data_IF_987585207197
#
_entry.id   IF_987585207197
#
_cell.length_a   1.000
_cell.length_b   1.000
_cell.length_c   1.000
_cell.angle_alpha   90.00
_cell.angle_beta   90.00
_cell.angle_gamma   90.00
#
_symmetry.space_group_name_H-M   'P 1'
#
loop_
_entity.id
_entity.type
_entity.pdbx_description
1 polymer ?
#
# COMPACT_ATOMS: atom_id res chain seq x y z
N UNK A 1 -18.54 -11.22 0.64
CA UNK A 1 -18.67 -11.53 1.87
C UNK A 1 -18.21 -10.10 2.52
N UNK A 2 -18.59 -9.42 3.39
CA UNK A 2 -17.96 -8.47 4.36
C UNK A 2 -17.20 -8.73 5.71
N UNK A 3 -15.77 -8.98 5.03
CA UNK A 3 -14.99 -9.47 5.89
C UNK A 3 -14.55 -8.42 7.28
N UNK A 4 -14.52 -7.26 6.62
CA UNK A 4 -14.32 -5.54 7.59
C UNK A 4 -15.31 -5.85 9.55
N UNK A 5 -16.66 -6.76 8.62
CA UNK A 5 -17.85 -7.38 9.89
C UNK A 5 -17.32 -8.20 10.68
N UNK A 6 -16.80 -9.07 9.97
CA UNK A 6 -16.24 -10.65 10.76
C UNK A 6 -15.29 -10.08 12.13
N UNK A 7 -15.54 -10.64 13.25
CA UNK A 7 -15.32 -10.61 14.42
C UNK A 7 -13.42 -10.89 14.19
N UNK A 8 -13.03 -11.94 12.87
CA UNK A 8 -11.98 -12.34 13.08
C UNK A 8 -10.94 -11.08 12.12
N UNK A 9 -11.18 -9.89 11.57
CA UNK A 9 -10.80 -8.95 11.06
C UNK A 9 -9.57 -8.63 12.16
N UNK A 10 -8.27 -8.37 12.11
CA UNK A 10 -7.45 -8.61 13.08
C UNK A 10 -6.98 -7.04 13.25
N UNK A 11 -7.84 -5.95 12.59
CA UNK A 11 -7.35 -4.56 12.48
C UNK A 11 -6.99 -4.04 13.94
N UNK A 12 -6.01 -3.16 14.48
CA UNK A 12 -6.34 -2.71 15.75
C UNK A 12 -7.28 -1.56 15.81
N UNK A 13 -6.96 -1.07 16.77
CA UNK A 13 -7.64 0.57 17.27
C UNK A 13 -7.29 1.89 17.16
N UNK A 14 -6.38 1.88 15.95
CA UNK A 14 -6.11 3.01 15.25
C UNK A 14 -5.81 3.18 14.00
N UNK A 15 -7.01 1.54 13.21
CA UNK A 15 -6.60 1.01 12.03
C UNK A 15 -8.35 0.70 11.60
N UNK A 16 -8.26 1.08 10.58
CA UNK A 16 -9.49 1.33 9.67
C UNK A 16 -9.65 -0.03 8.70
N UNK A 17 -10.67 -1.08 9.02
CA UNK A 17 -10.30 -1.99 7.59
C UNK A 17 -11.27 -1.77 6.45
N UNK A 18 -10.42 -2.27 5.46
CA UNK A 18 -10.99 -2.08 3.77
C UNK A 18 -11.23 -3.14 3.10
N UNK A 19 -12.67 -3.64 3.34
CA UNK A 19 -13.23 -4.96 2.48
C UNK A 19 -12.57 -5.06 0.86
N UNK A 20 -12.40 -6.51 0.53
CA UNK A 20 -11.79 -6.56 -0.21
C UNK A 20 -12.98 -7.93 -0.69
N UNK A 21 -13.40 -8.44 -2.17
CA UNK A 21 -13.57 -9.65 -2.27
C UNK A 21 -13.49 -10.95 -2.16
N UNK A 22 -13.40 -11.80 -0.29
CA UNK A 22 -12.70 -12.72 -0.41
C UNK A 22 -11.15 -12.54 0.65
N UNK A 23 -10.99 -11.11 0.91
CA UNK A 23 -10.04 -10.33 2.04
C UNK A 23 -10.46 -9.07 2.59
N UNK A 24 -9.27 -8.64 3.05
CA UNK A 24 -9.63 -7.55 3.53
C UNK A 24 -8.02 -6.81 3.66
N UNK A 25 -8.07 -5.35 4.07
CA UNK A 25 -6.72 -4.95 4.61
C UNK A 25 -7.37 -4.34 5.61
N UNK A 26 -6.07 -4.02 6.70
CA UNK A 26 -6.02 -3.20 7.58
C UNK A 26 -4.95 -1.82 7.37
N UNK A 27 -5.18 -0.57 7.51
CA UNK A 27 -4.69 0.71 7.47
C UNK A 27 -4.52 1.49 8.85
N UNK A 28 -3.65 2.11 8.79
CA UNK A 28 -3.90 3.27 9.92
C UNK A 28 -4.80 4.91 9.85
N UNK A 29 -5.28 4.83 10.59
CA UNK A 29 -6.29 6.14 10.62
C UNK A 29 -5.22 7.57 10.79
N UNK A 30 -4.22 7.68 11.32
CA UNK A 30 -3.61 8.69 11.49
C UNK A 30 -2.74 9.36 9.96
N UNK A 31 -2.91 10.36 9.48
CA UNK A 31 -2.08 10.49 8.58
C UNK A 31 -0.51 9.85 8.76
N UNK A 32 0.57 10.35 8.00
CA UNK A 32 1.78 10.01 8.08
C UNK A 32 2.40 8.64 8.76
N UNK A 33 1.33 8.00 9.10
CA UNK A 33 1.39 6.47 10.19
C UNK A 33 0.88 5.51 8.91
N UNK A 34 1.85 4.71 8.65
CA UNK A 34 2.06 3.01 8.52
C UNK A 34 1.91 2.06 9.07
N UNK A 35 1.15 0.79 8.96
CA UNK A 35 0.66 -0.35 9.24
C UNK A 35 2.32 -1.14 9.20
N UNK A 36 3.32 -1.57 10.13
CA UNK A 36 4.46 -1.99 10.10
C UNK A 36 4.34 -3.09 11.11
N UNK A 37 4.73 -4.28 10.35
CA UNK A 37 4.24 -5.29 11.52
C UNK A 37 3.12 -5.58 12.67
N UNK A 38 1.73 -5.17 11.68
CA UNK A 38 0.39 -4.46 12.73
C UNK A 38 0.56 -3.32 13.90
N UNK A 39 1.25 -2.94 13.81
CA UNK A 39 1.45 -1.39 14.85
C UNK A 39 1.58 -0.31 13.68
N UNK A 40 1.06 0.74 13.61
CA UNK A 40 1.16 1.89 13.44
C UNK A 40 2.11 3.04 13.28
N UNK A 41 3.00 3.22 12.75
CA UNK A 41 4.41 3.97 13.11
C UNK A 41 4.36 5.04 12.10
N UNK A 42 5.25 5.99 12.20
CA UNK A 42 5.52 6.98 11.53
C UNK A 42 6.53 6.96 10.99
N UNK A 43 6.48 7.60 9.47
CA UNK A 43 7.20 6.87 8.26
C UNK A 43 7.58 8.25 7.23
N UNK A 44 8.45 8.24 6.82
CA UNK A 44 9.01 9.19 5.88
C UNK A 44 8.14 8.57 4.47
N UNK A 45 7.22 9.50 3.90
CA UNK A 45 6.66 8.92 2.65
C UNK A 45 7.17 9.65 1.42
N UNK A 46 7.62 9.25 0.13
CA UNK A 46 7.43 9.39 -0.92
C UNK A 46 6.60 9.21 -2.03
N UNK A 47 5.79 10.39 -2.14
CA UNK A 47 4.48 9.77 -3.36
C UNK A 47 5.22 10.19 -4.69
N UNK A 48 4.76 8.60 -5.73
CA UNK A 48 5.57 8.58 -6.72
C UNK A 48 3.83 8.57 -7.68
N UNK A 49 4.10 8.91 -9.08
CA UNK A 49 3.30 8.69 -9.80
C UNK A 49 4.20 7.52 -11.17
N UNK A 50 3.39 7.07 -11.39
CA UNK A 50 3.46 5.97 -12.58
C UNK A 50 2.53 5.78 -13.19
N UNK A 51 3.16 5.63 -14.86
CA UNK A 51 1.92 4.99 -15.93
C UNK A 51 2.17 4.16 -16.26
N UNK A 52 1.54 2.81 -16.69
CA UNK A 52 1.49 1.32 -16.93
C UNK A 52 0.99 1.70 -18.44
N UNK A 53 1.93 1.64 -19.60
CA UNK A 53 1.63 1.76 -21.21
C UNK A 53 1.32 0.63 -21.51
N UNK A 54 1.78 -0.31 -21.58
CA UNK A 54 1.20 -1.48 -22.23
C UNK A 54 0.04 -2.07 -21.10
N UNK A 55 -0.66 -1.28 -20.41
CA UNK A 55 -1.98 -1.82 -19.75
C UNK A 55 -3.27 -1.27 -20.53
N UNK A 56 -4.34 -1.85 -20.79
CA UNK A 56 -6.00 -1.41 -20.72
C UNK A 56 -6.85 -1.47 -19.63
N UNK A 57 -7.32 0.29 -19.06
CA UNK A 57 -7.59 0.49 -18.23
C UNK A 57 -9.43 -0.19 -17.81
N UNK A 58 -9.39 -1.17 -16.91
CA UNK A 58 -11.06 -1.48 -16.95
C UNK A 58 -11.16 -1.20 -15.58
N UNK A 59 -12.76 -0.95 -16.23
CA UNK A 59 -13.74 -0.25 -15.12
C UNK A 59 -13.17 -0.60 -13.81
N UNK A 60 -12.95 -1.48 -13.61
CA UNK A 60 -12.90 -2.74 -12.19
C UNK A 60 -11.86 -1.77 -11.75
N UNK A 61 -10.81 -1.71 -12.29
CA UNK A 61 -9.46 -0.79 -11.89
C UNK A 61 -9.69 0.37 -11.10
N UNK A 62 -10.87 1.53 -11.95
CA UNK A 62 -11.34 2.43 -11.16
C UNK A 62 -11.85 2.21 -9.97
N UNK A 63 -12.34 0.75 -9.28
CA UNK A 63 -13.07 0.77 -7.99
C UNK A 63 -12.18 0.66 -6.99
N UNK A 64 -11.62 1.02 -5.94
CA UNK A 64 -10.79 0.82 -5.10
C UNK A 64 -11.16 -0.19 -3.99
N UNK A 65 -12.15 -1.05 -3.86
CA UNK A 65 -12.67 -2.33 -3.77
C UNK A 65 -13.27 -3.22 -3.83
N UNK A 66 -12.44 -3.21 -5.92
CA UNK A 66 -12.50 -4.49 -6.59
C UNK A 66 -11.64 -5.43 -6.73
N UNK A 67 -12.39 -7.00 -6.81
CA UNK A 67 -11.03 -7.70 -6.75
C UNK A 67 -9.95 -7.67 -7.59
N UNK A 68 -9.92 -7.37 -8.70
CA UNK A 68 -9.32 -6.59 -9.62
C UNK A 68 -8.19 -5.77 -9.33
N UNK A 69 -8.98 -4.54 -9.05
CA UNK A 69 -7.93 -3.30 -8.04
C UNK A 69 -7.27 -4.11 -7.08
N UNK A 70 -7.45 -4.87 -6.54
CA UNK A 70 -6.89 -5.07 -4.97
C UNK A 70 -5.74 -6.43 -5.64
N UNK A 71 -5.86 -6.87 -6.78
CA UNK A 71 -4.71 -8.40 -7.38
C UNK A 71 -3.90 -7.37 -8.36
N UNK A 72 -4.52 -6.08 -8.90
CA UNK A 72 -3.30 -5.11 -9.44
C UNK A 72 -2.33 -4.59 -8.30
N UNK A 73 -2.85 -4.17 -7.41
CA UNK A 73 -2.62 -3.32 -6.34
C UNK A 73 -1.56 -3.99 -5.35
N UNK A 74 -1.90 -5.52 -4.84
CA UNK A 74 -1.06 -6.49 -4.21
C UNK A 74 0.35 -6.50 -5.35
N UNK A 75 0.02 -6.66 -6.22
CA UNK A 75 0.89 -7.33 -7.26
C UNK A 75 2.14 -6.24 -7.42
N UNK A 76 1.51 -4.75 -7.91
CA UNK A 76 2.17 -3.73 -8.21
C UNK A 76 3.37 -3.35 -6.83
N UNK A 77 3.15 -3.61 -5.63
CA UNK A 77 3.15 -3.35 -4.18
C UNK A 77 4.12 -3.91 -4.08
N UNK A 78 4.41 -5.56 -4.59
CA UNK A 78 5.32 -6.61 -4.24
C UNK A 78 6.88 -5.94 -5.10
N UNK A 79 6.56 -5.50 -6.09
CA UNK A 79 7.02 -5.64 -7.52
C UNK A 79 7.61 -4.32 -6.78
N UNK A 80 7.43 -3.37 -6.72
CA UNK A 80 7.86 -2.17 -6.16
C UNK A 80 8.46 -2.38 -4.68
N UNK A 81 8.25 -2.90 -3.93
CA UNK A 81 8.92 -3.19 -2.65
C UNK A 81 10.23 -4.08 -3.16
N UNK A 82 10.10 -4.86 -4.16
CA UNK A 82 11.18 -6.06 -4.76
C UNK A 82 12.53 -5.00 -5.23
N UNK A 83 12.19 -4.04 -6.14
CA UNK A 83 13.06 -3.18 -7.05
C UNK A 83 13.24 -2.47 -5.73
N UNK A 84 13.07 -1.41 -4.88
CA UNK A 84 13.24 -1.14 -4.24
C UNK A 84 13.84 -1.57 -3.39
N UNK A 85 13.93 -2.59 -2.83
CA UNK A 85 14.88 -3.64 -2.22
C UNK A 85 16.05 -4.11 -2.58
N UNK A 86 16.49 -4.48 -3.98
CA UNK A 86 17.34 -4.89 -4.58
C UNK A 86 18.25 -3.63 -5.17
N UNK A 87 17.50 -2.29 -5.26
CA UNK A 87 18.00 -0.86 -5.68
C UNK A 87 18.58 -0.26 -4.14
N UNK A 88 17.77 -0.71 -2.51
CA UNK A 88 18.06 0.17 -1.75
C UNK A 88 19.45 -0.31 -0.99
N UNK A 89 19.38 -1.68 -1.04
CA UNK A 89 20.76 -2.43 -0.82
C UNK A 89 22.14 -1.71 -1.16
N UNK A 90 22.12 -1.48 -2.51
CA UNK A 90 23.41 -0.38 -3.47
C UNK A 90 22.97 0.83 -3.02
N UNK A 91 21.70 1.68 -1.64
CA UNK A 91 21.92 2.84 -1.59
C UNK A 91 22.19 2.77 -0.17
N UNK A 92 22.49 2.27 0.67
CA UNK A 92 23.33 2.65 1.55
C UNK A 92 24.24 3.86 1.48
N UNK A 93 25.13 3.99 -0.01
CA UNK A 93 25.50 4.93 -0.44
C UNK A 93 25.14 6.16 -1.03
N UNK A 94 23.64 6.18 -1.06
CA UNK A 94 22.66 7.64 -1.11
C UNK A 94 22.79 7.81 0.24
N UNK A 95 23.89 8.80 0.46
CA UNK A 95 23.84 9.97 1.49
C UNK A 95 23.19 11.17 0.67
N UNK A 96 22.39 10.99 -0.17
CA UNK A 96 21.96 12.48 -1.06
C UNK A 96 20.57 12.62 -1.70
N UNK A 97 19.36 11.78 -0.68
CA UNK A 97 18.20 11.93 -1.05
C UNK A 97 17.40 13.20 -0.42
N UNK A 98 17.81 14.37 -1.30
CA UNK A 98 17.62 15.76 -0.12
C UNK A 98 16.02 15.81 -0.40
N UNK A 99 14.87 15.25 0.16
CA UNK A 99 13.09 15.40 -0.25
C UNK A 99 13.34 16.98 0.29
N UNK A 100 12.92 18.12 -0.49
CA UNK A 100 11.91 18.87 -0.80
C UNK A 100 10.63 19.32 -0.55
N UNK A 101 9.95 19.50 0.29
CA UNK A 101 8.54 19.63 0.50
C UNK A 101 8.09 21.21 0.01
N UNK A 102 7.05 21.44 -0.81
CA UNK A 102 5.94 22.48 -0.72
C UNK A 102 5.43 22.90 0.59
#
# INVERSE_FOLDING_TARGET
TNECTSSDNNCGADQACRNYPGTYECFCTSPGKFLISGTCEDVSSVTLTITILEMTFEAALGSNTSAEFYAFKTRLEDRVRKIMYESFLDLIVLNTISVTSR
#
